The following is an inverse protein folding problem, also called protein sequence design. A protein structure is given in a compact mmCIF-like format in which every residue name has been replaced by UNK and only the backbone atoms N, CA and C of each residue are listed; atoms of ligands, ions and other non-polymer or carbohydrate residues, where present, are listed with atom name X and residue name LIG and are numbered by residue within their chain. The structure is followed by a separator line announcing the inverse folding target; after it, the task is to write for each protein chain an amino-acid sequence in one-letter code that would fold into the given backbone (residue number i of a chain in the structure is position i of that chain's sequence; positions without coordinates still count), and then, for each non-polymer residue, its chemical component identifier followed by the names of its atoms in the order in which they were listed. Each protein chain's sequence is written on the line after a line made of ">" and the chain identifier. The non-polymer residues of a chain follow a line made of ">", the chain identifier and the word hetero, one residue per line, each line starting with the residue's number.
data_IF_537418583376
#
_entry.id   IF_537418583376
#
_cell.length_a   1.000
_cell.length_b   1.000
_cell.length_c   1.000
_cell.angle_alpha   90.00
_cell.angle_beta   90.00
_cell.angle_gamma   90.00
#
_symmetry.space_group_name_H-M   'P 1'
#
loop_
_entity.id
_entity.type
_entity.pdbx_description
1 polymer ?
#
# COMPACT_ATOMS: atom_id res chain seq x y z
N UNK A 1 4.97 17.46 18.62
CA UNK A 1 6.02 16.33 18.09
C UNK A 1 4.92 14.88 17.42
N UNK A 2 5.44 14.51 15.67
CA UNK A 2 5.02 13.44 15.37
C UNK A 2 5.62 12.19 15.81
N UNK A 3 4.83 11.32 16.28
CA UNK A 3 5.24 9.93 16.65
C UNK A 3 5.58 9.20 15.54
N UNK A 4 6.29 8.17 15.00
CA UNK A 4 6.03 7.18 14.06
C UNK A 4 4.79 6.46 13.58
N UNK A 5 4.00 6.65 14.41
CA UNK A 5 2.61 6.29 14.06
C UNK A 5 1.83 7.32 13.07
N UNK A 6 2.13 8.26 13.54
CA UNK A 6 1.30 9.56 12.95
C UNK A 6 2.14 9.89 12.07
N UNK A 7 3.52 9.83 11.38
CA UNK A 7 3.76 9.82 10.14
C UNK A 7 3.30 8.72 9.34
N UNK A 8 2.77 7.50 9.70
CA UNK A 8 2.70 6.42 9.34
C UNK A 8 1.31 5.92 8.75
N UNK A 9 0.31 7.06 9.46
CA UNK A 9 -1.01 7.42 9.53
C UNK A 9 -1.39 8.86 8.33
N UNK A 10 -0.28 9.37 8.62
CA UNK A 10 -0.06 10.77 7.76
C UNK A 10 0.17 10.26 6.25
N UNK A 11 1.44 9.37 5.83
CA UNK A 11 1.39 8.50 4.89
C UNK A 11 0.59 7.22 4.04
N UNK A 12 -0.08 7.15 4.84
CA UNK A 12 -1.48 6.34 4.20
C UNK A 12 -2.43 7.13 3.74
N UNK A 13 -2.61 8.11 4.60
CA UNK A 13 -3.88 9.35 3.87
C UNK A 13 -3.18 9.75 2.64
N UNK A 14 -2.05 10.56 2.51
CA UNK A 14 -1.56 11.24 1.40
C UNK A 14 -1.33 10.02 0.46
N UNK A 15 -0.70 8.63 0.46
CA UNK A 15 -0.76 7.96 -0.44
C UNK A 15 -2.34 7.56 -1.45
N UNK A 16 -3.24 7.29 -0.40
CA UNK A 16 -4.72 7.24 -0.84
C UNK A 16 -5.07 8.53 -1.64
N UNK A 17 -5.17 9.41 -1.25
CA UNK A 17 -5.35 10.90 -2.04
C UNK A 17 -4.70 10.85 -3.46
N UNK A 18 -2.90 10.80 -3.47
CA UNK A 18 -2.29 10.63 -4.63
C UNK A 18 -2.86 9.08 -5.41
N UNK A 19 -3.20 8.31 -5.09
CA UNK A 19 -3.83 6.76 -6.12
C UNK A 19 -5.36 7.65 -6.51
N UNK A 20 -5.58 8.34 -6.00
CA UNK A 20 -6.92 8.70 -6.57
C UNK A 20 -6.99 9.40 -7.14
N UNK A 21 -6.07 10.77 -7.06
CA UNK A 21 -5.95 11.49 -8.36
C UNK A 21 -5.49 10.86 -9.82
N UNK A 22 -4.94 9.82 -9.77
CA UNK A 22 -4.42 8.90 -10.25
C UNK A 22 -5.28 7.97 -11.33
N UNK A 23 -6.53 8.37 -10.86
CA UNK A 23 -7.72 7.41 -11.53
C UNK A 23 -8.31 5.99 -10.05
N UNK A 24 -7.59 5.59 -9.37
CA UNK A 24 -7.82 4.82 -8.50
C UNK A 24 -9.02 5.46 -7.70
N UNK A 25 -9.75 3.86 -7.54
CA UNK A 25 -10.75 4.09 -6.95
C UNK A 25 -10.63 3.27 -5.24
N UNK A 26 -10.34 4.16 -4.32
CA UNK A 26 -10.28 3.29 -2.75
C UNK A 26 -11.08 2.47 -2.17
N UNK A 27 -11.11 1.36 -2.23
CA UNK A 27 -12.24 0.08 -1.75
C UNK A 27 -11.84 0.09 0.34
N UNK A 28 -10.71 0.16 0.68
CA UNK A 28 -10.53 0.02 1.84
C UNK A 28 -9.10 0.16 2.01
N UNK A 29 -9.02 0.42 3.64
CA UNK A 29 -8.13 1.45 4.13
C UNK A 29 -7.67 0.15 5.38
N UNK A 30 -6.38 0.02 5.63
CA UNK A 30 -6.06 -0.93 6.86
C UNK A 30 -6.98 -1.95 6.75
N UNK A 31 -7.32 -2.44 5.69
CA UNK A 31 -8.47 -3.61 5.55
C UNK A 31 -7.51 -5.25 6.56
N UNK A 32 -8.07 -5.56 7.92
CA UNK A 32 -7.35 -6.49 8.41
C UNK A 32 -8.68 -8.31 8.35
N UNK A 33 -7.40 -9.11 8.18
CA UNK A 33 -8.61 -10.25 8.52
C UNK A 33 -7.27 -11.55 9.22
N UNK A 34 -7.73 -11.53 10.47
CA UNK A 34 -6.23 -12.17 11.48
C UNK A 34 -5.02 -11.36 11.54
N UNK A 35 -4.65 -11.80 11.59
CA UNK A 35 -3.00 -11.10 11.78
C UNK A 35 -2.81 -10.50 10.22
N UNK A 36 -3.49 -10.61 9.31
CA UNK A 36 -2.83 -10.12 8.22
C UNK A 36 -3.57 -8.70 8.06
N UNK A 37 -3.10 -7.68 7.03
CA UNK A 37 -3.18 -6.32 6.79
C UNK A 37 -2.72 -6.50 5.45
N UNK A 38 -3.95 -5.50 4.73
CA UNK A 38 -3.40 -4.81 3.48
C UNK A 38 -3.97 -3.28 3.76
N UNK A 39 -2.38 -1.99 3.51
CA UNK A 39 -2.68 -1.19 4.02
C UNK A 39 -3.51 -0.17 3.11
N UNK A 40 -3.65 -0.68 1.52
CA UNK A 40 -4.53 -0.33 0.84
C UNK A 40 -5.36 -0.83 -0.17
N UNK A 41 -6.61 -1.27 -0.18
CA UNK A 41 -7.18 -2.08 -1.46
C UNK A 41 -7.90 -1.64 -2.48
N UNK A 42 -6.85 -1.27 -3.37
CA UNK A 42 -8.02 -0.02 -4.87
C UNK A 42 -8.02 -0.66 -5.79
N UNK A 43 -9.02 -0.24 -6.78
CA UNK A 43 -9.43 -1.14 -7.94
C UNK A 43 -9.18 0.46 -9.69
N UNK A 44 -8.20 -0.29 -9.93
CA UNK A 44 -8.25 0.54 -11.45
C UNK A 44 -8.60 -0.31 -12.88
N UNK A 45 -9.63 0.20 -13.16
CA UNK A 45 -9.47 -0.32 -15.02
C UNK A 45 -9.55 -1.89 -14.57
N UNK A 46 -10.82 -2.36 -13.46
CA UNK A 46 -11.12 -3.59 -13.65
C UNK A 46 -10.32 -4.48 -13.01
N UNK A 47 -8.91 -3.96 -12.52
CA UNK A 47 -7.57 -4.64 -11.50
C UNK A 47 -7.89 -4.11 -10.49
N UNK A 48 -7.69 -5.11 -9.57
CA UNK A 48 -7.65 -4.88 -7.99
C UNK A 48 -6.45 -4.80 -7.21
N UNK A 49 -5.74 -3.39 -7.04
CA UNK A 49 -4.92 -3.48 -6.37
C UNK A 49 -4.10 -4.07 -5.14
N UNK A 50 -3.33 -4.75 -4.28
CA UNK A 50 -3.36 -4.83 -2.96
C UNK A 50 -2.16 -4.12 -2.89
N UNK A 51 -1.87 -2.96 -2.24
CA UNK A 51 -0.84 -1.98 -1.87
C UNK A 51 -0.69 -1.95 -0.73
N UNK A 52 0.58 -2.32 -0.24
CA UNK A 52 1.77 -1.78 0.59
C UNK A 52 2.17 -0.14 0.60
N UNK A 53 2.07 0.64 1.48
CA UNK A 53 2.35 1.69 2.09
C UNK A 53 3.71 1.97 2.51
N UNK A 54 4.70 2.64 2.14
CA UNK A 54 5.98 2.55 2.88
C UNK A 54 6.01 4.21 3.15
N UNK A 55 6.43 4.26 4.12
CA UNK A 55 6.46 5.81 4.15
C UNK A 55 7.95 6.33 4.79
N UNK A 56 8.60 7.32 4.35
CA UNK A 56 9.80 7.60 4.93
C UNK A 56 10.34 9.12 4.50
N UNK A 57 11.00 9.33 5.42
CA UNK A 57 11.25 10.86 5.70
C UNK A 57 12.81 11.47 4.77
N UNK A 58 13.31 10.14 4.04
CA UNK A 58 14.45 10.53 3.19
C UNK A 58 14.32 9.19 2.00
N UNK A 59 15.28 9.30 1.51
CA UNK A 59 15.52 8.19 0.88
C UNK A 59 17.08 7.23 1.16
N UNK A 60 17.75 8.09 1.78
CA UNK A 60 18.46 7.86 2.71
C UNK A 60 18.86 6.71 2.95
N UNK A 61 17.59 6.01 3.57
CA UNK A 61 17.75 4.30 4.10
C UNK A 61 17.69 3.22 3.23
N UNK A 62 17.77 3.55 2.05
CA UNK A 62 17.67 2.67 0.52
C UNK A 62 16.23 2.80 0.09
N UNK A 63 15.99 1.86 -0.96
CA UNK A 63 14.71 1.71 -2.07
C UNK A 63 13.37 0.90 -1.18
N UNK A 64 12.52 1.83 -1.45
CA UNK A 64 11.47 0.81 -0.87
C UNK A 64 11.33 -0.23 -0.74
N UNK A 65 11.52 -1.16 -2.13
CA UNK A 65 11.20 -2.70 -2.41
C UNK A 65 12.07 -3.14 -1.41
N UNK A 66 13.36 -3.04 -1.08
CA UNK A 66 14.25 -3.79 -0.20
C UNK A 66 13.39 -3.37 1.02
N UNK A 67 12.42 -3.20 1.42
CA UNK A 67 12.27 -2.96 2.82
C UNK A 67 11.06 -4.05 2.99
N UNK A 68 10.52 -4.95 1.94
CA UNK A 68 9.67 -6.04 1.72
C UNK A 68 10.24 -7.32 1.40
N UNK A 69 9.96 -7.89 2.75
CA UNK A 69 10.51 -9.44 3.19
C UNK A 69 9.01 -10.26 2.68
N UNK A 70 9.92 -11.37 2.46
CA UNK A 70 8.90 -12.60 1.66
C UNK A 70 8.17 -13.16 2.94
N UNK A 71 8.33 -12.46 4.18
CA UNK A 71 7.54 -12.92 5.13
C UNK A 71 5.60 -11.71 5.13
N UNK A 72 6.49 -10.59 4.52
CA UNK A 72 5.43 -9.41 4.53
C UNK A 72 4.75 -9.82 3.55
N UNK A 73 5.14 -10.71 2.38
CA UNK A 73 4.66 -10.87 0.96
C UNK A 73 3.68 -11.85 1.21
N UNK A 74 4.11 -13.04 1.95
CA UNK A 74 3.12 -14.00 2.67
C UNK A 74 2.04 -13.35 3.24
N UNK A 75 2.09 -12.05 4.49
CA UNK A 75 1.01 -11.64 5.09
C UNK A 75 0.22 -11.02 3.84
N UNK A 76 0.50 -10.35 3.14
CA UNK A 76 -0.25 -9.50 1.98
C UNK A 76 -0.93 -10.53 1.40
N UNK A 77 -0.55 -11.78 0.47
CA UNK A 77 -1.08 -12.87 0.01
C UNK A 77 -2.39 -13.52 0.47
N UNK A 78 -1.87 -13.65 1.93
CA UNK A 78 -2.67 -13.85 2.65
C UNK A 78 -4.07 -12.92 2.87
N UNK A 79 -4.06 -12.19 3.15
CA UNK A 79 -4.97 -11.60 3.32
C UNK A 79 -5.38 -10.83 1.75
N UNK A 80 -4.61 -11.12 1.20
CA UNK A 80 -5.30 -11.09 -0.34
C UNK A 80 -6.29 -11.94 -0.94
N UNK A 81 -6.17 -13.24 -0.47
CA UNK A 81 -7.10 -14.34 -0.50
C UNK A 81 -8.14 -14.56 0.32
N UNK A 82 -8.34 -14.27 1.68
CA UNK A 82 -9.10 -13.72 2.37
C UNK A 82 -10.21 -12.56 1.70
N UNK A 83 -9.98 -11.84 1.27
CA UNK A 83 -10.87 -10.52 0.47
C UNK A 83 -11.19 -11.08 -1.02
N UNK A 84 -10.66 -11.90 -1.82
CA UNK A 84 -11.08 -12.66 -2.67
C UNK A 84 -12.27 -13.54 -2.56
N UNK A 85 -12.07 -14.51 -1.47
CA UNK A 85 -12.99 -15.25 -1.10
C UNK A 85 -14.28 -14.19 -0.55
N UNK A 86 -14.33 -13.30 0.00
CA UNK A 86 -15.45 -12.56 0.16
C UNK A 86 -15.73 -11.64 -1.11
N UNK A 87 -15.23 -11.44 -2.05
CA UNK A 87 -15.36 -10.52 -3.36
C UNK A 87 -15.02 -11.44 -4.31
N UNK A 88 -15.94 -12.61 -4.50
CA UNK A 88 -15.50 -13.59 -5.75
C UNK A 88 -15.07 -13.10 -6.84
N UNK A 89 -15.85 -11.32 -7.27
CA UNK A 89 -15.97 -10.92 -8.56
C UNK A 89 -14.74 -10.45 -9.20
N UNK A 90 -13.74 -10.13 -8.76
CA UNK A 90 -12.31 -10.13 -9.11
C UNK A 90 -11.63 -11.04 -9.34
N UNK A 91 -11.36 -10.85 -10.64
CA UNK A 91 -10.79 -11.68 -11.61
C UNK A 91 -8.98 -11.16 -11.97
N UNK A 92 -8.53 -9.98 -12.12
CA UNK A 92 -7.37 -9.85 -12.04
C UNK A 92 -6.79 -9.02 -10.97
N UNK A 93 -5.83 -9.28 -10.36
CA UNK A 93 -5.42 -8.35 -8.73
C UNK A 93 -3.73 -8.44 -9.15
N UNK A 94 -3.26 -7.14 -8.37
CA UNK A 94 -1.76 -7.54 -8.45
C UNK A 94 -1.60 -6.99 -6.96
N UNK A 95 -0.36 -6.64 -7.04
CA UNK A 95 0.41 -6.42 -5.44
C UNK A 95 1.16 -5.21 -5.63
N UNK A 96 1.51 -4.29 -5.42
CA UNK A 96 1.92 -2.86 -5.46
C UNK A 96 2.68 -2.31 -4.17
N UNK A 97 3.81 -1.71 -4.02
CA UNK A 97 4.34 -0.82 -3.09
C UNK A 97 4.16 0.62 -3.53
N UNK A 98 3.59 1.43 -2.35
CA UNK A 98 3.65 2.92 -2.77
C UNK A 98 4.69 3.07 -1.83
N UNK A 99 5.81 3.87 -2.29
CA UNK A 99 6.95 4.39 -1.26
C UNK A 99 6.23 5.83 -1.24
N UNK A 100 6.53 7.02 -0.54
CA UNK A 100 6.04 8.34 -0.29
C UNK A 100 7.23 9.16 0.46
N UNK A 101 7.76 9.63 0.15
CA UNK A 101 9.06 10.54 1.05
C UNK A 101 7.79 11.74 1.54
N UNK A 102 8.28 12.00 3.05
CA UNK A 102 7.28 13.23 3.69
C UNK A 102 8.33 14.04 4.56
N UNK A 103 8.14 15.17 4.61
CA UNK A 103 9.43 16.66 5.18
C UNK A 103 8.32 17.35 5.41
N UNK A 104 8.43 17.53 6.52
CA UNK A 104 7.64 18.47 7.39
C UNK A 104 6.04 18.33 6.65
N UNK A 105 5.74 17.42 7.24
CA UNK A 105 4.37 16.60 6.67
C UNK A 105 3.98 17.03 5.30
N UNK A 106 4.42 17.37 4.71
CA UNK A 106 4.27 17.54 3.20
C UNK A 106 4.83 16.19 2.24
N UNK A 107 4.02 16.25 1.47
CA UNK A 107 4.74 14.92 0.30
C UNK A 107 5.59 15.45 -0.62
N UNK A 108 6.64 15.05 -0.67
CA UNK A 108 7.87 15.27 -1.76
C UNK A 108 8.05 14.29 -3.15
N UNK A 109 7.77 12.92 -2.52
CA UNK A 109 8.17 12.42 -3.33
C UNK A 109 6.83 11.08 -3.32
N UNK A 110 6.08 10.63 -4.61
CA UNK A 110 5.57 9.70 -4.61
C UNK A 110 6.11 8.23 -5.96
N UNK A 111 6.03 7.23 -5.67
CA UNK A 111 6.77 6.04 -5.67
C UNK A 111 5.81 5.16 -5.82
N UNK A 112 5.36 4.55 -7.16
CA UNK A 112 4.78 3.05 -7.32
C UNK A 112 5.59 2.20 -7.85
N UNK A 113 5.58 1.04 -7.17
CA UNK A 113 6.44 0.07 -7.78
C UNK A 113 5.37 -0.97 -7.78
N UNK A 114 4.71 -1.28 -9.45
CA UNK A 114 4.04 -2.22 -9.64
C UNK A 114 4.20 -3.86 -9.92
N UNK A 115 3.25 -4.26 -9.38
CA UNK A 115 3.67 -6.00 -9.65
C UNK A 115 4.33 -6.36 -8.99
N UNK A 116 4.74 -6.28 -7.65
CA UNK A 116 6.05 -6.83 -7.04
C UNK A 116 5.44 -7.95 -6.43
N UNK A 117 7.06 -9.14 -6.43
CA UNK A 117 6.40 -10.37 -6.45
C UNK A 117 7.43 -11.13 -5.49
N UNK A 118 7.18 -11.89 -5.12
CA UNK A 118 8.60 -12.85 -4.13
C UNK A 118 8.09 -14.64 -4.26
#
# INVERSE_FOLDING_TARGET
>A
MQTNKDTGNLGEELAAIALQERGFTILERNWQFRYWEVDIIASLESRLHFIEVKTRKSLRYGYPEESITREKMNSLKNAAEAYLEANPSWKYIQFDVVAITITDSVLREFLMIEDVYF
#
